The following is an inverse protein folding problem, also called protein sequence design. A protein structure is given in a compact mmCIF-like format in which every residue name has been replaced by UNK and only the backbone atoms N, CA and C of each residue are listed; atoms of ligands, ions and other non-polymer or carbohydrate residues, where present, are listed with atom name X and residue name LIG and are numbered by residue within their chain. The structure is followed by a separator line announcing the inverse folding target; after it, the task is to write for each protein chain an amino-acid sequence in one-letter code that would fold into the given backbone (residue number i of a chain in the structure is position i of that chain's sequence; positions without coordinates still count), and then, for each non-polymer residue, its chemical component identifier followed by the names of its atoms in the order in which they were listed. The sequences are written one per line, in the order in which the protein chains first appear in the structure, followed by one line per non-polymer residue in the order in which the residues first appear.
data_IF_834796088620
#
_entry.id   IF_834796088620
#
_cell.length_a   1.000
_cell.length_b   1.000
_cell.length_c   1.000
_cell.angle_alpha   90.00
_cell.angle_beta   90.00
_cell.angle_gamma   90.00
#
_symmetry.space_group_name_H-M   'P 1'
#
loop_
_entity.id
_entity.type
_entity.pdbx_description
1 polymer ?
#
# COMPACT_ATOMS: atom_id res chain seq x y z
N UNK A 1 -36.06 22.58 9.51
CA UNK A 1 -37.06 21.88 9.38
C UNK A 1 -36.98 20.26 10.16
N UNK A 2 -37.35 19.36 11.21
CA UNK A 2 -37.54 18.52 11.39
C UNK A 2 -38.17 17.43 10.63
N UNK A 3 -37.81 16.47 10.02
CA UNK A 3 -38.88 15.65 9.26
C UNK A 3 -39.35 14.61 10.34
N UNK A 4 -40.91 14.43 10.26
CA UNK A 4 -41.23 13.90 10.99
C UNK A 4 -41.06 11.86 9.89
N UNK A 5 -40.29 11.25 10.84
CA UNK A 5 -40.08 9.87 10.46
C UNK A 5 -40.95 8.68 11.41
N UNK A 6 -41.70 7.93 10.62
CA UNK A 6 -42.17 6.63 11.80
C UNK A 6 -40.66 5.97 11.96
N UNK A 7 -40.84 4.92 12.69
CA UNK A 7 -40.02 3.73 13.58
C UNK A 7 -39.22 3.01 12.56
N UNK A 8 -40.04 2.68 11.32
CA UNK A 8 -39.70 1.85 10.32
C UNK A 8 -38.82 2.95 9.29
N UNK A 9 -39.49 4.12 8.82
CA UNK A 9 -38.66 4.61 8.56
C UNK A 9 -37.25 6.08 8.48
N UNK A 10 -37.46 5.62 10.41
CA UNK A 10 -35.68 5.96 10.47
C UNK A 10 -34.79 4.85 10.34
N UNK A 11 -35.35 3.23 10.07
CA UNK A 11 -34.46 2.39 10.50
C UNK A 11 -33.75 2.70 9.09
N UNK A 12 -34.65 2.31 7.98
CA UNK A 12 -34.31 3.10 6.49
C UNK A 12 -33.15 3.94 6.34
N UNK A 13 -33.69 5.11 6.80
CA UNK A 13 -32.99 6.62 6.55
C UNK A 13 -31.57 6.15 7.45
N UNK A 14 -31.36 5.30 8.57
CA UNK A 14 -30.54 5.41 8.91
C UNK A 14 -29.21 4.07 8.53
N UNK A 15 -30.18 3.19 7.72
CA UNK A 15 -29.36 2.13 6.85
C UNK A 15 -28.81 3.49 5.60
N UNK A 16 -29.56 3.59 4.58
CA UNK A 16 -29.11 4.82 4.10
C UNK A 16 -27.97 5.65 3.93
N UNK A 17 -27.95 6.02 5.20
CA UNK A 17 -26.83 6.84 5.80
C UNK A 17 -25.33 6.70 5.59
N UNK A 18 -25.51 5.07 6.24
CA UNK A 18 -24.77 4.02 6.73
C UNK A 18 -24.19 3.48 5.17
N UNK A 19 -24.72 3.69 4.26
CA UNK A 19 -24.33 2.86 3.22
C UNK A 19 -23.63 4.23 2.13
N UNK A 20 -24.29 4.72 2.06
CA UNK A 20 -23.25 6.91 1.68
C UNK A 20 -21.90 6.61 2.75
N UNK A 21 -22.11 6.06 3.87
CA UNK A 21 -21.10 6.46 4.76
C UNK A 21 -19.56 5.52 4.40
N UNK A 22 -20.14 4.00 4.20
CA UNK A 22 -19.37 3.34 3.16
C UNK A 22 -18.64 3.26 2.20
N UNK A 23 -19.56 3.81 0.69
CA UNK A 23 -19.18 4.04 -0.08
C UNK A 23 -18.02 4.95 -0.22
N UNK A 24 -18.52 6.22 0.73
CA UNK A 24 -17.37 7.23 0.74
C UNK A 24 -16.16 6.50 1.29
N UNK A 25 -16.09 5.83 2.33
CA UNK A 25 -15.16 5.29 3.07
C UNK A 25 -14.28 4.47 2.23
N UNK A 26 -15.01 3.56 1.41
CA UNK A 26 -14.11 2.68 0.25
C UNK A 26 -13.15 3.67 -0.55
N UNK A 27 -14.55 4.71 -1.37
CA UNK A 27 -13.47 5.43 -2.27
C UNK A 27 -12.04 5.98 -1.57
N UNK A 28 -12.33 6.65 -0.11
CA UNK A 28 -11.07 7.21 0.04
C UNK A 28 -9.88 6.15 0.16
N UNK A 29 -10.19 4.85 0.94
CA UNK A 29 -8.90 4.12 1.37
C UNK A 29 -8.60 3.63 -0.28
N UNK A 30 -10.10 3.61 -1.40
CA UNK A 30 -8.78 2.71 -2.11
C UNK A 30 -7.98 3.77 -3.30
N UNK A 31 -8.60 5.29 -2.72
CA UNK A 31 -7.58 6.34 -3.81
C UNK A 31 -6.03 6.37 -3.02
N UNK A 32 -6.23 6.20 -1.45
CA UNK A 32 -5.31 6.45 -0.83
C UNK A 32 -4.16 4.97 -0.68
N UNK A 33 -4.97 3.70 -0.98
CA UNK A 33 -3.71 2.94 -1.37
C UNK A 33 -3.28 2.94 -2.45
N UNK A 34 -3.81 3.44 -3.99
CA UNK A 34 -3.79 3.34 -5.24
C UNK A 34 -2.22 4.11 -4.93
N UNK A 35 -2.76 5.51 -4.40
CA UNK A 35 -1.50 6.48 -4.52
C UNK A 35 -0.15 6.10 -3.63
N UNK A 36 -0.48 5.36 -2.24
CA UNK A 36 0.81 5.16 -1.61
C UNK A 36 1.74 4.18 -2.44
N UNK A 37 0.55 3.54 -3.13
CA UNK A 37 1.57 2.34 -3.66
C UNK A 37 2.37 2.71 -4.93
N UNK A 38 1.75 3.27 -5.93
CA UNK A 38 2.43 4.01 -6.49
C UNK A 38 3.86 5.04 -6.13
N UNK A 39 4.06 5.50 -5.18
CA UNK A 39 5.11 6.27 -4.25
C UNK A 39 5.68 5.18 -3.48
N UNK A 40 5.28 4.48 -3.15
CA UNK A 40 6.01 3.28 -2.36
C UNK A 40 7.36 2.58 -3.67
N UNK A 41 6.39 2.11 -4.56
CA UNK A 41 6.88 1.49 -5.37
C UNK A 41 8.15 2.86 -6.39
N UNK A 42 8.15 3.87 -6.31
CA UNK A 42 9.29 5.10 -6.60
C UNK A 42 10.25 5.00 -5.78
N UNK A 43 9.94 4.86 -4.59
CA UNK A 43 10.84 4.82 -3.22
C UNK A 43 11.35 3.37 -3.25
N UNK A 44 10.96 2.50 -3.12
CA UNK A 44 11.60 0.97 -3.57
C UNK A 44 12.83 1.57 -4.72
N UNK A 45 12.42 1.55 -5.46
CA UNK A 45 13.22 2.15 -6.83
C UNK A 45 14.25 2.35 -6.33
N UNK A 46 13.99 3.75 -5.96
CA UNK A 46 15.58 4.65 -6.11
C UNK A 46 15.98 4.71 -4.99
N UNK A 47 15.78 3.33 -3.96
CA UNK A 47 16.64 3.17 -3.00
C UNK A 47 17.46 1.44 -3.44
N UNK A 48 16.57 1.49 -4.72
CA UNK A 48 17.59 0.07 -5.20
C UNK A 48 18.78 -0.32 -5.57
N UNK A 49 19.60 -1.21 -5.55
CA UNK A 49 21.23 -1.81 -6.17
C UNK A 49 21.22 -1.16 -7.31
N UNK A 50 21.64 -0.67 -7.72
CA UNK A 50 21.94 -0.41 -9.11
C UNK A 50 23.02 -1.36 -10.46
N UNK A 51 23.00 -2.06 -10.26
CA UNK A 51 24.32 -3.12 -10.63
C UNK A 51 24.30 -3.61 -12.12
N UNK A 52 23.19 -4.07 -12.66
CA UNK A 52 22.74 -4.35 -14.23
C UNK A 52 21.30 -3.41 -14.93
N UNK A 53 20.98 -2.80 -13.33
CA UNK A 53 19.41 -1.83 -13.90
C UNK A 53 18.34 -2.98 -14.01
N UNK A 54 18.55 -4.07 -13.82
CA UNK A 54 17.39 -5.21 -14.06
C UNK A 54 16.68 -5.47 -12.92
N UNK A 55 17.08 -5.44 -11.93
CA UNK A 55 16.45 -5.34 -10.41
C UNK A 55 15.83 -3.98 -10.04
N UNK A 56 16.44 -2.93 -10.23
CA UNK A 56 16.03 -1.58 -10.09
C UNK A 56 14.46 -1.63 -11.13
N UNK A 57 14.47 -1.88 -12.10
CA UNK A 57 13.39 -2.44 -12.87
C UNK A 57 12.04 -2.55 -12.95
N UNK A 58 12.57 -3.75 -12.27
CA UNK A 58 11.25 -4.91 -11.73
C UNK A 58 10.49 -4.97 -10.55
N UNK A 59 10.68 -3.65 -10.34
CA UNK A 59 9.45 -3.22 -9.46
C UNK A 59 8.29 -3.10 -9.90
N UNK A 60 7.16 -3.50 -9.29
CA UNK A 60 5.59 -3.71 -9.42
C UNK A 60 4.96 -3.47 -8.96
N UNK A 61 3.50 -3.19 -9.24
CA UNK A 61 2.79 -3.35 -8.21
C UNK A 61 1.65 -3.92 -8.97
N UNK A 62 0.60 -5.40 -7.82
CA UNK A 62 -0.38 -6.16 -8.16
C UNK A 62 -1.46 -5.72 -7.26
N UNK A 63 -2.74 -4.96 -7.96
CA UNK A 63 -3.96 -5.31 -6.79
C UNK A 63 -4.52 -6.61 -7.19
N UNK A 64 -4.48 -7.07 -5.18
CA UNK A 64 -5.34 -8.01 -4.90
C UNK A 64 -6.57 -7.79 -4.46
N UNK A 65 -7.72 -7.41 -4.58
CA UNK A 65 -8.78 -6.83 -3.62
C UNK A 65 -9.80 -7.89 -4.23
N UNK A 66 -10.32 -8.82 -3.89
CA UNK A 66 -10.59 -9.98 -3.23
C UNK A 66 -12.29 -9.46 -2.58
N UNK A 67 -12.53 -8.60 -1.90
CA UNK A 67 -13.93 -8.25 -1.41
C UNK A 67 -14.20 -6.91 -1.11
N UNK A 68 -15.70 -6.35 -1.13
CA UNK A 68 -15.85 -5.36 -1.34
C UNK A 68 -15.73 -4.30 0.24
N UNK A 69 -14.82 -3.00 0.33
CA UNK A 69 -13.67 -3.07 1.63
C UNK A 69 -13.03 -3.04 1.17
N UNK A 70 -12.22 -4.34 1.10
CA UNK A 70 -10.88 -4.33 1.19
C UNK A 70 -10.29 -4.22 -0.12
N UNK A 71 -9.22 -3.30 0.08
CA UNK A 71 -8.37 -3.40 -1.02
C UNK A 71 -6.77 -3.19 -0.49
N UNK A 72 -6.25 -4.22 -1.25
CA UNK A 72 -4.70 -4.65 -1.55
C UNK A 72 -3.63 -4.56 -2.46
N UNK A 73 -2.85 -3.66 -2.56
CA UNK A 73 -1.71 -3.50 -3.56
C UNK A 73 -0.21 -4.41 -3.09
N UNK A 74 0.16 -5.29 -3.72
CA UNK A 74 1.37 -5.76 -3.70
C UNK A 74 2.42 -5.29 -4.58
N UNK A 75 3.12 -4.36 -3.59
CA UNK A 75 4.98 -4.40 -4.73
C UNK A 75 5.91 -5.12 -4.11
N UNK A 76 6.19 -5.77 -5.31
CA UNK A 76 6.83 -6.62 -5.49
C UNK A 76 8.39 -6.54 -6.93
N UNK A 77 8.99 -7.51 -6.55
CA UNK A 77 10.07 -7.24 -7.53
C UNK A 77 9.95 -8.17 -9.07
N UNK A 78 9.02 -7.81 -9.89
CA UNK A 78 8.93 -9.23 -10.76
C UNK A 78 10.00 -9.66 -11.79
N UNK A 79 11.19 -9.26 -11.91
CA UNK A 79 11.75 -9.79 -12.72
C UNK A 79 12.92 -10.58 -11.82
N UNK A 80 13.32 -10.10 -10.38
CA UNK A 80 14.41 -11.17 -9.61
C UNK A 80 13.81 -11.10 -8.56
N UNK A 81 13.14 -11.34 -7.92
CA UNK A 81 12.72 -11.60 -6.49
C UNK A 81 13.17 -12.70 -5.85
N UNK A 82 13.94 -13.28 -5.73
CA UNK A 82 14.81 -13.84 -5.18
C UNK A 82 15.78 -12.89 -4.51
N UNK A 83 16.17 -11.83 -5.03
CA UNK A 83 17.30 -11.09 -4.93
C UNK A 83 16.78 -9.96 -3.73
N UNK A 84 15.37 -10.04 -3.45
CA UNK A 84 15.23 -9.05 -2.02
C UNK A 84 15.67 -9.08 -0.74
N UNK A 85 15.73 -9.92 -0.96
CA UNK A 85 16.28 -10.45 1.14
C UNK A 85 18.17 -10.06 0.91
N UNK A 86 18.63 -10.85 -0.11
CA UNK A 86 19.77 -10.25 -0.11
C UNK A 86 20.51 -9.24 -0.29
N UNK A 87 19.47 -8.36 -1.16
CA UNK A 87 19.99 -6.97 -1.36
C UNK A 87 19.79 -6.21 -0.13
N UNK A 88 18.63 -6.41 0.63
CA UNK A 88 17.89 -5.47 1.57
C UNK A 88 19.45 -5.60 2.88
N UNK A 89 19.33 -7.26 3.19
CA UNK A 89 19.96 -7.33 4.39
C UNK A 89 21.64 -7.65 4.34
N UNK A 90 21.83 -8.13 3.09
CA UNK A 90 23.63 -8.68 2.52
C UNK A 90 23.07 -10.03 2.62
N UNK A 91 24.54 -10.41 2.27
CA UNK A 91 24.54 -12.28 2.65
C UNK A 91 26.18 -12.54 2.45
N UNK A 92 26.38 -13.49 3.22
CA UNK A 92 27.68 -13.94 3.09
C UNK A 92 28.30 -14.64 1.75
N UNK A 93 29.32 -13.73 1.87
CA UNK A 93 30.71 -14.20 1.03
C UNK A 93 30.79 -16.52 0.50
N UNK A 94 30.83 -16.56 -0.51
CA UNK A 94 31.55 -17.50 -1.22
C UNK A 94 32.70 -17.68 -0.68
N UNK A 95 33.56 -18.25 0.37
CA UNK A 95 34.86 -18.44 0.74
C UNK A 95 35.19 -17.51 2.02
N UNK A 96 34.82 -17.04 2.47
CA UNK A 96 34.80 -16.20 3.35
C UNK A 96 34.23 -14.60 3.71
N UNK A 97 33.65 -13.69 4.60
CA UNK A 97 33.06 -12.38 4.80
C UNK A 97 31.57 -12.48 4.14
N UNK A 98 31.39 -11.50 4.42
CA UNK A 98 29.85 -10.47 3.94
C UNK A 98 29.71 -9.60 2.97
N UNK A 99 28.90 -9.32 2.22
CA UNK A 99 28.24 -8.46 1.35
C UNK A 99 27.58 -7.73 2.19
N UNK A 100 27.84 -6.83 2.23
CA UNK A 100 26.29 -5.59 3.11
C UNK A 100 25.47 -5.03 2.60
N UNK A 101 24.53 -5.37 3.07
CA UNK A 101 22.90 -5.01 2.51
C UNK A 101 23.22 -3.32 2.42
N UNK A 102 21.43 -3.29 1.36
CA UNK A 102 21.27 -1.84 1.20
C UNK A 102 19.89 -1.98 1.22
N UNK A 103 19.22 -1.09 2.46
CA UNK A 103 18.11 -1.32 2.56
C UNK A 103 17.77 -0.46 1.91
N UNK A 104 16.44 -0.98 1.32
CA UNK A 104 15.43 0.03 0.19
C UNK A 104 13.99 -0.50 0.29
N UNK A 105 13.91 -1.88 1.21
CA UNK A 105 12.50 -2.04 1.51
C UNK A 105 11.94 -1.31 2.78
N UNK A 106 12.78 -1.60 3.53
CA UNK A 106 12.51 -1.03 5.06
C UNK A 106 12.22 0.46 4.88
N UNK A 107 12.84 1.28 4.42
CA UNK A 107 12.44 2.80 4.61
C UNK A 107 10.87 2.97 3.29
N UNK A 108 10.70 2.26 2.73
CA UNK A 108 9.93 2.08 2.13
C UNK A 108 8.34 2.06 2.28
N UNK A 109 8.64 0.77 3.18
CA UNK A 109 7.83 0.27 4.28
C UNK A 109 7.19 1.36 4.98
N UNK A 110 8.20 1.70 5.63
CA UNK A 110 8.09 3.05 7.19
C UNK A 110 7.19 4.19 6.22
N UNK A 111 7.36 4.63 4.63
CA UNK A 111 6.90 5.46 4.21
C UNK A 111 4.90 5.29 4.16
N UNK A 112 5.13 4.11 3.61
CA UNK A 112 3.55 3.47 3.27
C UNK A 112 3.07 3.83 4.39
N UNK A 113 3.53 2.97 5.46
CA UNK A 113 2.08 2.85 6.85
C UNK A 113 1.80 4.18 7.09
N UNK A 114 2.93 5.16 7.21
CA UNK A 114 3.01 6.37 8.03
C UNK A 114 1.59 7.49 7.14
N UNK A 115 2.30 7.16 5.25
CA UNK A 115 1.46 7.93 4.43
C UNK A 115 0.35 7.82 4.39
N UNK A 116 -0.04 6.13 4.65
CA UNK A 116 -1.41 5.56 3.99
C UNK A 116 -2.23 5.93 5.11
N UNK A 117 -1.84 5.74 6.75
CA UNK A 117 -2.32 6.47 7.62
C UNK A 117 -3.17 8.46 7.21
N UNK A 118 -1.82 8.64 6.98
CA UNK A 118 -2.17 10.09 7.04
C UNK A 118 -3.28 10.62 6.64
N UNK A 119 -3.05 9.78 4.73
CA UNK A 119 -4.65 10.01 3.64
C UNK A 119 -5.51 9.74 4.02
N UNK A 120 -6.09 8.84 4.76
CA UNK A 120 -7.05 7.86 5.24
C UNK A 120 -7.38 8.94 6.09
N UNK A 121 -6.53 9.40 6.63
CA UNK A 121 -6.92 10.06 8.10
C UNK A 121 -7.57 11.61 7.31
N UNK A 122 -7.18 12.31 6.65
CA UNK A 122 -7.52 13.86 5.64
C UNK A 122 -8.45 13.34 4.94
N UNK A 123 -8.94 12.12 4.22
CA UNK A 123 -10.12 11.96 3.62
C UNK A 123 -11.36 11.56 4.49
N UNK A 124 -11.23 11.21 5.48
CA UNK A 124 -12.42 11.11 6.30
C UNK A 124 -12.53 11.82 7.42
N UNK A 125 -11.92 13.05 7.50
CA UNK A 125 -12.17 14.07 8.37
C UNK A 125 -13.14 15.59 7.50
#
# INVERSE_FOLDING_TARGET
MAKKITVDQLSDEIMDALEEYKEMTDEVVQTAVDTVSKETKKIVQAGSPIKTGGYQKGWSGKKTSAKAGQVSITVYNRKKPGLTHLLEKGHAKRGGGRVAGQPHIAPAEQYAVGELENKIKRGLS
#
